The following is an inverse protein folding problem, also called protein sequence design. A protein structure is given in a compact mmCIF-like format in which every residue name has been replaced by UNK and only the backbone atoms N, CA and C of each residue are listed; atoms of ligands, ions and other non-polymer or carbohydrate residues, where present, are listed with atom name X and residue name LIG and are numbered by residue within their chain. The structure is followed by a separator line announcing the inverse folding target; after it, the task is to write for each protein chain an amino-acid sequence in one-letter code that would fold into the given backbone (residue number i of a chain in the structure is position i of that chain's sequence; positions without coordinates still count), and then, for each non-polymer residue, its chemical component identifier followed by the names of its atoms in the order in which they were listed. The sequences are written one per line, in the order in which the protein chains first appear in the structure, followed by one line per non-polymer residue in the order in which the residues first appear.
data_IF_757265586584
#
_entry.id   IF_757265586584
#
_cell.length_a   1.000
_cell.length_b   1.000
_cell.length_c   1.000
_cell.angle_alpha   90.00
_cell.angle_beta   90.00
_cell.angle_gamma   90.00
#
_symmetry.space_group_name_H-M   'P 1'
#
loop_
_entity.id
_entity.type
_entity.pdbx_description
1 polymer ?
#
# COMPACT_ATOMS: atom_id res chain seq x y z
N UNK A 1 -2.10 12.60 -2.95
CA UNK A 1 -2.82 13.12 -4.15
C UNK A 1 -3.14 14.08 -3.86
N UNK A 2 -3.29 14.05 -2.40
CA UNK A 2 -3.80 15.50 -1.59
C UNK A 2 -2.50 16.10 -0.80
N UNK A 3 -1.31 15.77 -0.87
CA UNK A 3 -0.17 16.00 -0.51
C UNK A 3 1.02 15.71 -1.21
N UNK A 4 1.26 17.12 -1.65
CA UNK A 4 2.60 17.18 -2.84
C UNK A 4 3.96 17.41 -2.46
N UNK A 5 4.47 17.05 -0.97
CA UNK A 5 5.42 17.59 -0.37
C UNK A 5 5.71 16.39 -0.02
N UNK A 6 7.44 15.49 -0.77
CA UNK A 6 7.67 14.40 -0.37
C UNK A 6 7.93 14.33 0.71
N UNK A 7 8.93 15.44 1.64
CA UNK A 7 9.19 15.65 2.86
C UNK A 7 8.26 14.99 4.18
N UNK A 8 6.92 15.73 3.71
CA UNK A 8 5.77 15.01 4.51
C UNK A 8 5.69 13.61 4.44
N UNK A 9 5.55 12.74 3.20
CA UNK A 9 5.02 11.86 3.38
C UNK A 9 6.48 10.56 3.52
N UNK A 10 7.91 11.23 4.04
CA UNK A 10 8.73 10.37 3.97
C UNK A 10 8.81 10.97 5.86
N UNK A 11 8.04 11.47 6.55
CA UNK A 11 7.54 11.89 7.86
C UNK A 11 6.72 10.79 8.33
N UNK A 12 5.88 11.37 7.91
CA UNK A 12 4.49 9.89 7.93
C UNK A 12 5.35 8.61 7.87
N UNK A 13 5.76 8.36 6.87
CA UNK A 13 6.31 7.15 6.99
C UNK A 13 7.16 6.60 7.86
N UNK A 14 7.98 7.39 8.59
CA UNK A 14 8.69 7.34 9.92
C UNK A 14 7.59 7.07 11.23
N UNK A 15 6.87 7.91 11.43
CA UNK A 15 6.48 8.24 12.30
C UNK A 15 5.42 6.49 12.51
N UNK A 16 4.74 5.94 11.25
CA UNK A 16 4.14 4.88 11.32
C UNK A 16 5.11 3.89 11.65
N UNK A 17 6.13 3.70 11.15
CA UNK A 17 7.36 2.59 11.38
C UNK A 17 8.01 2.94 13.10
N UNK A 18 7.75 4.39 13.55
CA UNK A 18 8.00 4.04 14.81
C UNK A 18 7.05 3.29 15.77
N UNK A 19 5.75 3.61 15.32
CA UNK A 19 4.45 3.37 15.95
C UNK A 19 4.31 1.72 15.85
N UNK A 20 4.51 1.26 14.92
CA UNK A 20 4.31 -0.72 15.23
C UNK A 20 5.84 -0.88 15.49
N UNK A 21 6.91 -0.65 15.47
CA UNK A 21 7.71 -0.67 16.25
C UNK A 21 7.55 -0.85 17.71
N UNK A 22 6.96 0.47 18.37
CA UNK A 22 6.42 0.67 19.59
C UNK A 22 5.24 -0.58 19.94
N UNK A 23 4.47 -1.02 19.34
CA UNK A 23 3.66 -2.22 18.97
C UNK A 23 3.90 -3.56 19.01
N UNK A 24 5.80 -3.53 19.36
CA UNK A 24 6.28 -4.63 18.88
C UNK A 24 6.36 -5.72 17.84
N UNK A 25 5.51 -4.35 16.67
CA UNK A 25 5.71 -5.10 14.95
C UNK A 25 6.63 -5.22 14.33
N UNK A 26 7.48 -5.66 13.56
CA UNK A 26 8.09 -5.37 12.60
C UNK A 26 8.02 -4.15 11.47
N UNK A 27 8.29 -2.92 12.36
CA UNK A 27 7.92 -1.32 11.66
C UNK A 27 9.27 -1.17 10.50
N UNK A 28 10.11 -2.00 10.32
CA UNK A 28 11.29 -1.82 9.53
C UNK A 28 11.07 -2.54 8.54
N UNK A 29 10.39 -3.70 8.71
CA UNK A 29 10.11 -4.94 7.72
C UNK A 29 8.65 -5.23 6.64
N UNK A 30 8.22 -3.74 7.56
CA UNK A 30 6.61 -3.61 6.91
C UNK A 30 6.90 -2.97 5.82
N UNK A 31 6.30 -3.51 4.47
CA UNK A 31 5.81 -2.89 3.35
C UNK A 31 4.80 -1.62 3.65
N UNK A 32 5.29 -0.23 3.24
CA UNK A 32 4.32 0.70 3.23
C UNK A 32 3.97 1.38 1.81
N UNK A 33 3.04 0.97 1.01
CA UNK A 33 3.33 1.47 -0.40
C UNK A 33 2.09 2.81 -0.45
N UNK A 34 2.72 3.90 -0.65
CA UNK A 34 1.89 5.23 -0.93
C UNK A 34 0.96 5.23 -2.23
N UNK A 35 0.38 5.83 -1.97
CA UNK A 35 -1.05 6.15 -3.05
C UNK A 35 -2.38 6.79 -2.78
N UNK A 36 -3.55 6.68 -3.66
CA UNK A 36 -4.81 7.16 -3.61
C UNK A 36 -5.78 5.85 -4.05
N UNK A 37 -6.50 5.80 -2.40
CA UNK A 37 -7.81 4.42 -3.17
C UNK A 37 -8.47 4.87 -4.04
N UNK A 38 -9.14 5.96 -3.33
CA UNK A 38 -10.15 7.38 -4.48
C UNK A 38 -9.90 7.09 -5.80
N UNK A 39 -8.68 7.79 -6.46
CA UNK A 39 -8.61 7.99 -7.40
C UNK A 39 -8.61 6.61 -8.57
N UNK A 40 -7.64 5.63 -7.70
CA UNK A 40 -7.53 4.28 -8.26
C UNK A 40 -8.92 3.79 -8.65
N UNK A 41 -10.19 3.48 -7.52
CA UNK A 41 -11.49 3.25 -7.34
C UNK A 41 -12.25 4.15 -8.49
N UNK A 42 -11.98 5.33 -9.01
CA UNK A 42 -12.25 6.20 -10.09
C UNK A 42 -12.46 6.12 -11.58
N UNK A 43 -10.64 5.58 -11.40
CA UNK A 43 -10.15 5.29 -12.81
C UNK A 43 -11.15 3.73 -12.95
N UNK A 44 -10.99 2.98 -12.02
CA UNK A 44 -11.93 1.53 -12.46
C UNK A 44 -13.30 1.37 -12.65
N UNK A 45 -13.68 2.48 -12.00
CA UNK A 45 -15.15 2.86 -12.56
C UNK A 45 -15.42 3.43 -14.13
N UNK A 46 -14.64 4.69 -14.25
CA UNK A 46 -14.66 4.90 -15.49
C UNK A 46 -14.24 4.07 -16.40
N UNK A 47 -13.22 3.24 -16.14
CA UNK A 47 -12.68 1.92 -17.20
C UNK A 47 -12.59 0.97 -16.74
N UNK A 48 -13.75 -0.24 -16.37
CA UNK A 48 -13.91 -1.63 -15.86
C UNK A 48 -12.57 -2.58 -16.25
N UNK A 49 -12.23 -2.70 -17.28
CA UNK A 49 -11.34 -3.24 -17.94
C UNK A 49 -9.70 -2.82 -17.94
N UNK A 50 -9.22 -1.79 -16.92
CA UNK A 50 -8.30 -1.36 -16.75
C UNK A 50 -7.32 -2.53 -16.47
N UNK A 51 -5.68 -2.27 -17.03
CA UNK A 51 -5.03 -3.55 -16.47
C UNK A 51 -3.71 -2.44 -15.99
N UNK A 52 -3.02 -3.44 -15.06
CA UNK A 52 -1.72 -2.99 -14.58
C UNK A 52 -1.11 -2.55 -16.06
N UNK A 53 -0.59 -1.76 -15.38
CA UNK A 53 0.05 -0.45 -16.56
C UNK A 53 -0.57 0.78 -16.84
N UNK A 54 -1.43 0.53 -16.92
CA UNK A 54 -2.93 1.75 -17.34
C UNK A 54 -3.04 2.81 -16.41
N UNK A 55 -2.77 2.76 -15.35
CA UNK A 55 -3.26 3.98 -14.33
C UNK A 55 -2.02 3.86 -13.36
N UNK A 56 -1.24 4.98 -13.01
CA UNK A 56 -0.71 4.82 -12.03
C UNK A 56 -1.37 4.54 -10.73
N UNK A 57 -2.38 5.01 -9.89
CA UNK A 57 -3.65 4.79 -9.43
C UNK A 57 -3.36 3.48 -8.81
N UNK A 58 -4.01 2.65 -9.73
CA UNK A 58 -4.51 0.98 -9.88
C UNK A 58 -2.97 0.13 -9.85
N UNK A 59 -1.99 1.09 -10.26
CA UNK A 59 -0.37 0.04 -10.28
C UNK A 59 -0.44 -0.10 -8.87
N UNK A 60 -0.52 1.66 -7.81
CA UNK A 60 -0.28 1.10 -6.48
C UNK A 60 -0.85 -0.06 -5.69
N UNK A 61 -2.26 0.14 -5.96
CA UNK A 61 -3.72 -1.19 -5.52
C UNK A 61 -2.86 -2.67 -5.82
N UNK A 62 -2.32 -2.60 -7.42
CA UNK A 62 -1.77 -3.65 -7.57
C UNK A 62 -0.44 -3.93 -6.87
N UNK A 63 0.53 -2.92 -6.12
CA UNK A 63 2.27 -2.88 -5.98
C UNK A 63 1.53 -3.44 -4.64
N UNK A 64 0.45 -2.83 -3.48
CA UNK A 64 -0.17 -3.41 -2.34
C UNK A 64 -0.65 -4.49 -2.34
N UNK A 65 -1.41 -5.01 -3.25
CA UNK A 65 -1.97 -6.63 -2.93
C UNK A 65 -0.50 -7.82 -3.82
N UNK A 66 0.42 -7.30 -3.97
CA UNK A 66 1.93 -8.03 -4.42
C UNK A 66 2.54 -7.83 -3.08
N UNK A 67 2.55 -7.01 -2.47
CA UNK A 67 3.66 -7.04 -1.23
C UNK A 67 2.63 -7.86 0.11
N UNK A 68 0.76 -7.53 -0.36
CA UNK A 68 0.44 -8.61 1.10
C UNK A 68 0.27 -10.14 0.46
N UNK A 69 0.58 -10.75 -0.56
CA UNK A 69 0.89 -11.87 -1.20
C UNK A 69 1.84 -12.23 -1.17
N UNK A 70 3.04 -11.56 -1.21
CA UNK A 70 4.71 -12.06 -0.21
C UNK A 70 4.83 -11.79 0.64
N UNK A 71 4.36 -10.79 1.96
CA UNK A 71 4.67 -10.34 3.52
C UNK A 71 3.64 -11.30 3.98
N UNK A 72 2.46 -11.45 4.12
CA UNK A 72 1.68 -12.17 4.63
C UNK A 72 1.56 -13.60 3.97
N UNK A 73 2.19 -15.01 5.19
CA UNK A 73 2.39 -16.08 4.83
C UNK A 73 1.07 -16.90 5.03
N UNK A 74 0.62 -17.93 4.15
CA UNK A 74 -0.45 -18.05 4.45
C UNK A 74 -0.49 -19.07 5.87
N UNK A 75 -1.93 -18.66 6.54
CA UNK A 75 -1.65 -19.21 8.09
C UNK A 75 -2.34 -20.82 7.95
N UNK A 76 -1.09 -21.65 8.68
CA UNK A 76 -1.69 -22.81 9.09
C UNK A 76 -2.92 -23.21 9.53
N UNK A 77 -3.73 -23.97 8.67
CA UNK A 77 -5.16 -24.33 9.68
C UNK A 77 -4.97 -25.52 10.26
N UNK A 78 -5.44 -25.77 11.45
CA UNK A 78 -5.45 -27.24 12.41
C UNK A 78 -6.38 -28.39 11.07
N UNK A 79 -5.47 -29.08 10.88
CA UNK A 79 -6.30 -30.46 10.60
C UNK A 79 -6.70 -31.33 11.43
#
# INVERSE_FOLDING_TARGET
DQVDDEELLELVDLEVRELLSSYEFPGDDIPIVSGSALLALEALMANPTLKRGDNKWVDKIYQLMDEVDKYIPIPQRQT
#
